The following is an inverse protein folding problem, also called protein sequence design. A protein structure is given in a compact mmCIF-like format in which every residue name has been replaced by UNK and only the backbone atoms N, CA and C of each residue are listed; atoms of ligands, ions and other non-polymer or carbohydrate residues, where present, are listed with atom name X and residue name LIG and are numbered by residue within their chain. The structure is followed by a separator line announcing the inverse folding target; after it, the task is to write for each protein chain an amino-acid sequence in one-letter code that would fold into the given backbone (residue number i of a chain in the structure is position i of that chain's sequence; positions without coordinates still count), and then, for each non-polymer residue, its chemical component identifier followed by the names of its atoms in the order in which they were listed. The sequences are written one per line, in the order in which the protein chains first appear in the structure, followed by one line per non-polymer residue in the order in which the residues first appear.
data_IF_870627293191
#
_entry.id   IF_870627293191
#
_cell.length_a   1.000
_cell.length_b   1.000
_cell.length_c   1.000
_cell.angle_alpha   90.00
_cell.angle_beta   90.00
_cell.angle_gamma   90.00
#
_symmetry.space_group_name_H-M   'P 1'
#
loop_
_entity.id
_entity.type
_entity.pdbx_description
1 polymer ?
#
# COMPACT_ATOMS: atom_id res chain seq x y z
N UNK A 1 6.15 -0.92 19.71
CA UNK A 1 5.82 -0.37 18.62
C UNK A 1 4.57 -1.01 18.23
N UNK A 2 3.20 0.50 18.10
CA UNK A 2 2.18 -0.02 18.00
C UNK A 2 1.61 -0.13 16.48
N UNK A 3 0.26 -0.57 16.41
CA UNK A 3 0.20 -0.48 15.13
C UNK A 3 -0.24 0.91 14.63
N UNK A 4 -0.74 2.47 15.04
CA UNK A 4 -0.61 3.23 14.78
C UNK A 4 0.70 3.99 13.99
N UNK A 5 2.35 3.65 15.07
CA UNK A 5 3.25 3.97 14.39
C UNK A 5 4.18 2.93 13.58
N UNK A 6 3.39 1.83 13.32
CA UNK A 6 3.60 0.73 12.02
C UNK A 6 3.06 1.44 10.70
N UNK A 7 1.59 1.92 10.98
CA UNK A 7 0.78 2.56 10.05
C UNK A 7 1.22 3.93 9.28
N UNK A 8 2.33 4.30 10.14
CA UNK A 8 2.82 5.41 10.15
C UNK A 8 4.30 5.41 9.25
N UNK A 9 5.05 4.10 9.28
CA UNK A 9 5.73 3.78 9.11
C UNK A 9 5.93 3.23 7.30
N UNK A 10 4.79 2.64 7.25
CA UNK A 10 4.21 2.29 5.82
C UNK A 10 3.78 3.63 4.88
N UNK A 11 3.35 4.60 5.67
CA UNK A 11 2.88 6.16 5.40
C UNK A 11 4.68 6.57 4.62
N UNK A 12 5.52 6.42 5.53
CA UNK A 12 6.67 7.46 5.44
C UNK A 12 7.13 6.74 3.90
N UNK A 13 7.11 5.63 3.44
CA UNK A 13 7.63 4.91 2.36
C UNK A 13 7.27 5.63 1.49
N UNK A 14 5.24 5.97 1.28
CA UNK A 14 4.77 6.66 0.45
C UNK A 14 5.72 8.25 0.36
N UNK A 15 5.57 8.88 1.57
CA UNK A 15 6.49 10.01 1.43
C UNK A 15 8.15 10.08 1.03
N UNK A 16 8.83 9.06 1.28
CA UNK A 16 10.12 9.02 0.82
C UNK A 16 10.04 8.93 -0.92
N UNK A 17 9.20 8.07 -1.48
CA UNK A 17 8.96 8.04 -2.81
C UNK A 17 8.55 9.14 -3.47
N UNK A 18 7.95 10.60 -2.61
CA UNK A 18 7.31 11.27 -3.32
C UNK A 18 5.82 11.68 -3.67
N UNK A 19 5.18 10.28 -3.30
CA UNK A 19 4.11 9.72 -3.93
C UNK A 19 2.88 10.04 -2.52
N UNK A 20 3.21 10.76 -1.68
CA UNK A 20 2.11 11.32 -0.36
C UNK A 20 1.12 11.74 -1.14
N UNK A 21 -0.24 10.93 -1.28
CA UNK A 21 -1.68 11.69 -2.08
C UNK A 21 -1.56 11.63 -3.55
N UNK A 22 -0.22 11.52 -4.11
CA UNK A 22 -0.22 11.74 -5.72
C UNK A 22 -0.60 10.65 -6.60
N UNK A 23 -1.16 9.38 -6.07
CA UNK A 23 -1.14 8.18 -6.96
C UNK A 23 -2.27 8.13 -8.03
N UNK A 24 -2.92 8.83 -8.37
CA UNK A 24 -4.35 9.12 -9.01
C UNK A 24 -3.84 9.54 -10.28
N UNK A 25 -2.52 10.34 -10.74
CA UNK A 25 -1.87 11.35 -12.01
C UNK A 25 -0.86 10.58 -12.14
N UNK A 26 -0.28 9.44 -12.21
CA UNK A 26 1.14 9.46 -12.80
C UNK A 26 1.11 8.10 -13.97
N UNK A 27 0.81 8.15 -14.54
CA UNK A 27 1.45 7.73 -16.36
C UNK A 27 2.96 7.69 -16.06
N UNK A 28 3.67 5.97 -15.73
CA UNK A 28 4.71 5.31 -16.58
C UNK A 28 5.96 6.25 -15.67
N UNK A 29 5.67 6.04 -14.48
CA UNK A 29 6.94 6.00 -13.40
C UNK A 29 7.29 5.21 -12.95
N UNK A 30 8.97 4.24 -13.09
CA UNK A 30 10.14 3.62 -12.37
C UNK A 30 9.52 3.37 -10.81
N UNK A 31 9.30 5.28 -10.13
CA UNK A 31 8.95 5.08 -9.29
C UNK A 31 7.71 4.43 -8.67
N UNK A 32 7.03 3.98 -9.54
CA UNK A 32 5.43 3.67 -9.23
C UNK A 32 5.44 2.13 -8.66
N UNK A 33 6.71 1.08 -9.67
CA UNK A 33 7.22 -0.21 -9.05
C UNK A 33 7.91 -0.58 -8.14
N UNK A 34 8.94 0.75 -7.91
CA UNK A 34 9.55 0.48 -6.64
C UNK A 34 8.29 0.84 -5.11
N UNK A 35 7.88 1.86 -5.59
CA UNK A 35 7.00 1.61 -4.02
C UNK A 35 6.28 0.34 -4.26
N UNK A 36 5.79 0.38 -5.05
CA UNK A 36 4.85 -1.25 -5.03
C UNK A 36 5.70 -2.37 -4.02
N UNK A 37 6.79 -2.86 -4.81
CA UNK A 37 7.44 -3.79 -3.98
C UNK A 37 7.43 -2.97 -2.81
N UNK A 38 8.05 -1.79 -2.09
CA UNK A 38 8.14 -1.69 -0.84
C UNK A 38 7.42 -1.87 0.08
N UNK A 39 5.76 -1.19 -0.73
CA UNK A 39 4.51 -1.52 0.01
C UNK A 39 4.08 -2.91 0.51
N UNK A 40 4.56 -3.98 -0.61
CA UNK A 40 4.15 -5.05 -1.01
C UNK A 40 5.30 -5.78 0.53
N UNK A 41 6.51 -5.61 0.42
CA UNK A 41 7.32 -5.84 1.23
C UNK A 41 7.31 -5.42 2.96
N UNK A 42 6.45 -4.20 3.11
CA UNK A 42 6.03 -3.49 4.20
C UNK A 42 4.86 -4.41 4.95
N UNK A 43 3.88 -3.96 3.86
CA UNK A 43 2.37 -5.18 4.66
C UNK A 43 2.99 -6.37 4.82
N UNK A 44 3.61 -6.99 3.99
CA UNK A 44 3.82 -8.35 4.71
C UNK A 44 5.08 -8.39 6.04
N UNK A 45 5.76 -7.51 6.70
CA UNK A 45 6.74 -7.71 7.67
C UNK A 45 6.13 -6.34 8.75
N UNK A 46 4.38 -6.37 8.35
CA UNK A 46 4.27 -5.42 9.61
C UNK A 46 3.37 -5.39 11.25
N UNK A 47 3.73 -6.85 11.21
CA UNK A 47 4.00 -7.82 12.05
C UNK A 47 2.10 -6.72 12.97
N UNK A 48 2.69 -6.69 14.24
CA UNK A 48 1.04 -6.04 15.12
C UNK A 48 0.58 -5.14 14.08
N UNK A 49 0.40 -4.50 12.95
CA UNK A 49 0.02 -4.25 12.34
C UNK A 49 -1.03 -5.07 11.71
N UNK A 50 -0.47 -6.22 11.16
CA UNK A 50 -1.34 -7.36 10.44
C UNK A 50 -2.49 -7.70 10.60
N UNK A 51 -3.02 -7.71 11.75
CA UNK A 51 -4.22 -8.52 12.12
C UNK A 51 -5.46 -7.40 11.70
N UNK A 52 -5.18 -6.02 12.03
CA UNK A 52 -6.31 -4.52 11.52
C UNK A 52 -6.53 -4.33 9.75
N UNK A 53 -4.93 -5.01 8.68
CA UNK A 53 -5.31 -4.60 7.55
C UNK A 53 -6.11 -5.74 7.14
N UNK A 54 -7.30 -5.18 5.84
CA UNK A 54 -8.48 -6.31 5.29
C UNK A 54 -7.12 -7.12 4.38
N UNK A 55 -7.76 -8.83 5.01
CA UNK A 55 -6.74 -9.54 4.83
C UNK A 55 -6.87 -9.94 3.25
N UNK A 56 -7.97 -10.07 2.45
CA UNK A 56 -8.01 -10.67 0.86
C UNK A 56 -7.90 -9.27 -0.13
N UNK A 57 -7.88 -7.57 0.73
CA UNK A 57 -7.47 -7.04 -0.41
C UNK A 57 -6.00 -6.57 0.13
N UNK A 58 -5.57 -6.53 0.91
CA UNK A 58 -3.95 -6.32 1.51
C UNK A 58 -3.08 -7.44 1.41
N UNK A 59 -3.43 -8.14 2.64
CA UNK A 59 -2.38 -9.30 2.76
C UNK A 59 -2.49 -10.68 2.17
N UNK A 60 -3.61 -10.70 1.38
CA UNK A 60 -3.20 -11.85 0.78
C UNK A 60 -2.88 -12.11 -0.52
N UNK A 61 -2.98 -10.13 -1.25
CA UNK A 61 -2.26 -10.40 -2.74
C UNK A 61 -0.85 -9.82 -2.18
N UNK A 62 0.01 -9.20 -1.38
CA UNK A 62 0.87 -8.75 -1.10
C UNK A 62 1.56 -10.97 -0.76
N UNK A 63 1.31 -11.36 0.02
CA UNK A 63 1.95 -12.51 0.37
C UNK A 63 2.01 -13.58 -0.70
N UNK A 64 1.05 -13.10 -2.05
CA UNK A 64 0.57 -14.01 -3.05
C UNK A 64 1.65 -13.66 -4.08
N UNK A 65 1.69 -12.29 -4.20
CA UNK A 65 3.02 -11.59 -5.09
C UNK A 65 4.62 -11.99 -4.44
N UNK A 66 4.65 -11.84 -3.46
CA UNK A 66 6.24 -11.96 -2.59
C UNK A 66 6.46 -14.04 -3.06
N UNK A 67 5.30 -14.68 -2.78
CA UNK A 67 5.48 -15.87 -3.39
C UNK A 67 5.35 -16.24 -4.71
N UNK A 68 5.49 -15.25 -5.67
CA UNK A 68 5.16 -15.51 -7.09
C UNK A 68 4.30 -16.57 -7.43
N UNK A 69 3.45 -15.86 -6.92
CA UNK A 69 1.58 -17.07 -6.94
C UNK A 69 1.53 -16.11 -8.60
N UNK A 70 1.52 -17.08 -9.63
CA UNK A 70 0.71 -16.82 -10.78
C UNK A 70 -0.09 -16.49 -11.17
N UNK A 71 -1.09 -16.25 -10.15
CA UNK A 71 -2.69 -15.42 -10.31
C UNK A 71 -2.01 -13.68 -10.04
N UNK A 72 -1.14 -13.48 -8.62
CA UNK A 72 -0.92 -11.97 -8.46
C UNK A 72 -0.02 -11.65 -9.09
N UNK A 73 0.98 -12.57 -9.73
CA UNK A 73 1.83 -11.66 -10.80
C UNK A 73 1.20 -11.27 -11.93
N UNK A 74 -0.21 -11.64 -12.60
CA UNK A 74 -0.34 -11.28 -13.77
C UNK A 74 -1.34 -10.67 -13.42
N UNK A 75 -2.16 -10.62 -11.81
CA UNK A 75 -2.79 -9.43 -12.02
C UNK A 75 -2.25 -7.89 -11.71
N UNK A 76 -1.16 -7.94 -10.78
CA UNK A 76 -0.46 -6.94 -10.54
C UNK A 76 0.90 -6.69 -11.90
N UNK A 77 1.17 -7.76 -13.19
CA UNK A 77 1.68 -7.08 -14.28
C UNK A 77 0.88 -5.67 -15.00
N UNK A 78 -0.38 -5.34 -14.51
CA UNK A 78 -0.81 -3.74 -15.06
C UNK A 78 -0.39 -2.70 -14.07
N UNK A 79 0.06 -1.78 -14.61
CA UNK A 79 0.48 -0.44 -13.92
C UNK A 79 -0.94 -0.08 -12.95
N UNK A 80 -1.92 0.05 -13.95
CA UNK A 80 -2.78 0.56 -13.16
C UNK A 80 -3.54 -0.56 -11.51
N UNK A 81 -3.30 -1.21 -12.26
CA UNK A 81 -3.33 -2.61 -11.06
C UNK A 81 -2.76 -2.36 -9.98
N UNK A 82 -1.43 -1.86 -9.48
CA UNK A 82 -0.29 -1.47 -9.23
C UNK A 82 -0.42 -0.01 -8.53
N UNK A 83 -0.96 0.66 -9.32
CA UNK A 83 -1.45 2.51 -8.78
C UNK A 83 -2.81 2.05 -7.78
N UNK A 84 -3.97 1.31 -8.08
CA UNK A 84 -4.80 1.43 -7.73
C UNK A 84 -4.59 0.63 -6.24
N UNK A 85 -3.97 -0.60 -6.24
CA UNK A 85 -3.66 -1.40 -4.84
C UNK A 85 -2.82 -0.13 -3.69
N UNK A 86 -1.81 0.41 -4.46
CA UNK A 86 -0.87 1.64 -3.77
C UNK A 86 -2.20 2.66 -3.10
N UNK A 87 -3.20 2.95 -3.91
CA UNK A 87 -3.96 3.94 -3.47
C UNK A 87 -5.00 3.37 -2.18
N UNK A 88 -5.27 2.17 -2.49
CA UNK A 88 -6.36 1.75 -1.25
C UNK A 88 -5.41 1.55 -0.34
N UNK A 89 -4.49 0.88 -0.11
CA UNK A 89 -3.98 0.73 0.98
C UNK A 89 -3.35 1.97 1.68
N UNK A 90 -2.97 3.30 0.62
CA UNK A 90 -2.88 4.51 1.23
C UNK A 90 -4.13 5.17 2.21
N UNK A 91 -5.32 5.01 0.99
CA UNK A 91 -6.32 5.93 2.31
C UNK A 91 -6.89 4.97 3.71
N UNK A 92 -6.80 3.70 3.43
CA UNK A 92 -6.71 3.04 4.26
C UNK A 92 -5.57 3.18 5.63
N UNK A 93 -4.53 3.20 5.39
CA UNK A 93 -3.59 3.57 6.58
C UNK A 93 -4.04 5.80 7.04
N UNK A 94 -4.41 5.82 5.97
CA UNK A 94 -4.57 7.69 6.24
C UNK A 94 -5.76 7.80 7.56
N UNK A 95 -6.67 6.79 7.05
CA UNK A 95 -8.03 6.96 7.45
C UNK A 95 -7.39 6.20 9.00
N UNK A 96 -7.12 4.74 9.41
CA UNK A 96 -6.18 4.33 9.94
C UNK A 96 -5.86 5.07 11.17
N UNK A 97 -4.70 5.84 11.02
CA UNK A 97 -3.85 6.29 11.54
C UNK A 97 -5.03 7.87 11.79
N UNK A 98 -6.03 8.46 11.54
CA UNK A 98 -7.10 9.59 11.74
C UNK A 98 -6.49 10.66 11.54
N UNK A 99 -5.67 10.50 10.42
CA UNK A 99 -5.22 11.80 9.64
C UNK A 99 -6.37 12.63 8.26
N UNK A 100 -7.04 11.73 7.89
CA UNK A 100 -8.44 12.22 7.22
C UNK A 100 -9.29 13.05 8.18
N UNK A 101 -9.61 14.18 8.53
CA UNK A 101 -10.86 14.50 8.84
C UNK A 101 -11.60 14.55 7.58
N UNK A 102 -12.83 13.64 7.56
CA UNK A 102 -13.51 14.01 6.35
C UNK A 102 -13.52 15.58 6.65
N UNK A 103 -13.28 16.11 5.79
CA UNK A 103 -14.09 17.71 5.34
C UNK A 103 -15.27 17.52 4.53
N UNK A 104 -16.09 17.19 5.41
CA UNK A 104 -17.69 17.28 5.36
C UNK A 104 -17.85 18.61 4.78
N UNK A 105 -17.65 19.06 3.90
CA UNK A 105 -18.25 20.60 3.30
C UNK A 105 -20.15 20.65 3.17
#
# INVERSE_FOLDING_TARGET
MNEIEKANEILAIYRFYNMDGKLYHYEEDERLDELFVAIVQAINDCGVLKPFLPKEEFVVPSKGWLNHDPSWLQRFEHHDTRAFFLSDIYDFLKLFTGKIRLRVN
#
